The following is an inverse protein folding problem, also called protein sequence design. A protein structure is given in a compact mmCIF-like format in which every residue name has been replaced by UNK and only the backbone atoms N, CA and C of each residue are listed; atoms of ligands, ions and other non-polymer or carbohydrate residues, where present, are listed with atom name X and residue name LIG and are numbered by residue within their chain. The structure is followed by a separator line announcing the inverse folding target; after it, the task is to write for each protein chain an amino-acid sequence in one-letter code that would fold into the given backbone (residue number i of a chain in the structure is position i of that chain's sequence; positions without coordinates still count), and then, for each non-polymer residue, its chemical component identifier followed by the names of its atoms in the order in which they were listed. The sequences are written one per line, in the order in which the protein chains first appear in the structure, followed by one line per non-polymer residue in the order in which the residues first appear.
data_IF_618341386654
#
_entry.id   IF_618341386654
#
_cell.length_a   1.000
_cell.length_b   1.000
_cell.length_c   1.000
_cell.angle_alpha   90.00
_cell.angle_beta   90.00
_cell.angle_gamma   90.00
#
_symmetry.space_group_name_H-M   'P 1'
#
loop_
_entity.id
_entity.type
_entity.pdbx_description
1 polymer ?
#
# COMPACT_ATOMS: atom_id res chain seq x y z
N UNK A 1 -11.28 -4.42 -8.19
CA UNK A 1 -9.46 -4.96 -7.34
C UNK A 1 -9.78 -6.01 -6.24
N UNK A 2 -9.62 -7.08 -6.30
CA UNK A 2 -9.70 -7.44 -4.67
C UNK A 2 -8.51 -7.73 -4.11
N UNK A 3 -8.36 -8.01 -2.61
CA UNK A 3 -7.13 -7.83 -1.68
C UNK A 3 -6.15 -8.74 -2.61
N UNK A 4 -6.50 -9.90 -2.55
CA UNK A 4 -5.41 -11.13 -3.20
C UNK A 4 -5.06 -10.60 -4.69
N UNK A 5 -6.08 -10.00 -5.67
CA UNK A 5 -5.05 -9.86 -6.85
C UNK A 5 -3.86 -8.40 -6.49
N UNK A 6 -4.14 -7.80 -5.67
CA UNK A 6 -3.74 -6.36 -5.34
C UNK A 6 -2.21 -7.16 -4.75
N UNK A 7 -2.03 -8.06 -3.46
CA UNK A 7 -0.75 -8.48 -3.08
C UNK A 7 0.37 -9.37 -3.98
N UNK A 8 -1.07 -9.96 -4.70
CA UNK A 8 -0.02 -10.84 -6.35
C UNK A 8 0.56 -10.21 -7.38
N UNK A 9 0.02 -8.82 -7.50
CA UNK A 9 0.32 -8.09 -8.18
C UNK A 9 1.77 -7.68 -7.87
N UNK A 10 1.59 -6.87 -6.54
CA UNK A 10 3.01 -6.25 -5.82
C UNK A 10 3.93 -7.57 -6.01
N UNK A 11 3.94 -8.94 -5.32
CA UNK A 11 4.19 -9.77 -5.92
C UNK A 11 5.09 -9.82 -7.05
N UNK A 12 4.40 -10.00 -7.95
CA UNK A 12 5.18 -10.09 -9.59
C UNK A 12 5.78 -9.53 -10.21
N UNK A 13 5.37 -7.89 -9.51
CA UNK A 13 5.75 -6.67 -10.31
C UNK A 13 7.27 -6.68 -9.97
N UNK A 14 8.40 -6.70 -10.50
CA UNK A 14 9.69 -5.91 -9.87
C UNK A 14 9.83 -4.08 -10.46
N UNK A 15 9.10 -3.59 -11.02
CA UNK A 15 9.44 -2.02 -11.64
C UNK A 15 7.53 -1.51 -11.59
N UNK A 16 7.15 -1.53 -10.15
CA UNK A 16 5.93 -1.08 -10.69
C UNK A 16 5.95 0.52 -10.81
N UNK A 17 5.05 1.22 -11.72
CA UNK A 17 4.71 2.97 -11.59
C UNK A 17 4.52 3.51 -10.34
N UNK A 18 4.70 4.53 -9.98
CA UNK A 18 4.80 4.90 -8.93
C UNK A 18 3.03 5.46 -8.58
N UNK A 19 2.29 6.08 -9.40
CA UNK A 19 1.36 5.60 -9.88
C UNK A 19 0.45 4.80 -9.58
N UNK A 20 1.25 3.79 -10.12
CA UNK A 20 0.13 2.48 -9.80
C UNK A 20 -0.04 1.93 -8.44
N UNK A 21 0.95 2.06 -7.58
CA UNK A 21 1.59 2.24 -6.41
C UNK A 21 0.23 2.61 -5.52
N UNK A 22 0.48 3.92 -5.74
CA UNK A 22 -0.60 4.73 -5.08
C UNK A 22 -2.71 4.57 -5.65
N UNK A 23 -2.47 4.06 -6.52
CA UNK A 23 -4.07 3.85 -7.18
C UNK A 23 -3.87 2.40 -6.05
N UNK A 24 -3.40 1.29 -6.14
CA UNK A 24 -3.84 0.23 -5.13
C UNK A 24 -3.78 0.85 -3.85
N UNK A 25 -2.65 1.50 -3.32
CA UNK A 25 -2.90 1.64 -2.10
C UNK A 25 -4.20 2.53 -1.58
N UNK A 26 -4.20 3.45 -2.36
CA UNK A 26 -6.02 4.06 -2.00
C UNK A 26 -6.98 3.47 -2.07
N UNK A 27 -7.20 2.60 -2.96
CA UNK A 27 -8.43 1.56 -2.56
C UNK A 27 -8.55 0.95 -1.46
N UNK A 28 -7.72 0.72 -0.73
CA UNK A 28 -7.46 -0.33 0.92
C UNK A 28 -7.18 0.58 1.56
N UNK A 29 -6.50 1.61 1.66
CA UNK A 29 -6.25 2.83 2.94
C UNK A 29 -6.90 4.38 2.55
N UNK A 30 -7.92 4.58 1.73
CA UNK A 30 -8.39 5.84 1.40
C UNK A 30 -7.42 6.73 0.90
N UNK A 31 -7.82 8.20 0.66
CA UNK A 31 -6.53 9.00 0.18
C UNK A 31 -5.02 9.27 0.74
N UNK A 32 -4.05 9.46 0.74
CA UNK A 32 -2.87 10.14 1.55
C UNK A 32 -3.15 10.94 1.99
N UNK A 33 -3.03 11.12 3.64
CA UNK A 33 -3.37 12.41 4.59
C UNK A 33 -2.73 14.02 4.04
N UNK A 34 -1.89 14.22 2.83
CA UNK A 34 -0.92 15.32 2.54
C UNK A 34 -1.01 14.86 0.77
N UNK A 35 -1.31 15.50 -0.24
CA UNK A 35 -1.48 15.51 -1.55
C UNK A 35 -0.15 16.68 -2.35
N UNK A 36 0.12 17.97 -1.28
CA UNK A 36 0.91 18.64 -1.72
C UNK A 36 2.48 18.95 -1.51
N UNK A 37 2.93 17.35 -0.84
CA UNK A 37 4.15 17.19 -0.64
C UNK A 37 4.39 15.80 -1.28
N UNK A 38 5.97 15.50 -1.50
CA UNK A 38 7.27 14.99 -1.58
C UNK A 38 6.33 13.30 -0.98
N UNK A 39 5.95 13.41 0.22
CA UNK A 39 5.63 12.35 0.70
C UNK A 39 4.26 12.12 1.08
N UNK A 40 3.83 10.91 0.83
CA UNK A 40 2.54 10.64 0.81
C UNK A 40 2.15 9.54 1.78
N UNK A 41 2.01 10.20 2.74
CA UNK A 41 1.42 9.14 4.22
C UNK A 41 -0.08 8.74 4.49
N UNK A 42 -0.46 7.43 4.51
CA UNK A 42 -1.64 6.91 4.43
C UNK A 42 -1.90 6.85 5.60
N UNK A 43 -2.67 6.42 6.15
CA UNK A 43 -3.45 6.05 7.60
C UNK A 43 -3.88 4.64 7.45
N UNK A 44 -2.93 3.75 8.49
CA UNK A 44 -3.48 2.41 9.01
C UNK A 44 -4.50 2.00 9.81
N UNK A 45 -5.56 1.01 9.94
CA UNK A 45 -6.20 0.79 11.05
C UNK A 45 -5.56 0.01 12.33
N UNK A 46 -4.37 -0.48 12.25
CA UNK A 46 -3.21 -0.44 13.67
C UNK A 46 -2.85 0.38 14.43
N UNK A 47 -2.09 0.33 14.91
CA UNK A 47 -0.93 0.65 15.81
C UNK A 47 0.36 0.19 15.08
N UNK A 48 1.85 0.95 15.21
CA UNK A 48 3.08 0.54 15.02
C UNK A 48 2.66 -0.24 13.29
N UNK A 49 3.96 -1.07 13.11
CA UNK A 49 3.77 -1.05 11.85
C UNK A 49 3.00 -2.49 11.21
N UNK A 50 3.15 -2.85 9.69
CA UNK A 50 3.81 -1.53 8.53
C UNK A 50 3.00 -0.36 8.61
N UNK A 51 3.82 0.84 8.34
CA UNK A 51 3.72 2.05 7.73
C UNK A 51 3.28 2.05 6.38
N UNK A 52 2.73 2.97 6.00
CA UNK A 52 2.65 3.44 4.61
C UNK A 52 2.69 4.88 4.11
N UNK A 53 4.06 5.17 3.61
CA UNK A 53 4.75 6.42 3.50
C UNK A 53 5.35 6.31 2.21
N UNK A 54 4.86 7.27 1.29
CA UNK A 54 4.87 6.71 -0.23
C UNK A 54 6.12 8.15 -0.71
N UNK A 55 6.76 8.08 -1.89
CA UNK A 55 7.22 9.21 -2.10
C UNK A 55 7.93 8.41 -3.39
N UNK A 56 7.63 9.28 -4.46
CA UNK A 56 7.64 8.92 -6.13
C UNK A 56 9.19 8.74 -6.46
N UNK A 57 9.74 7.59 -6.90
CA UNK A 57 11.12 7.69 -7.61
C UNK A 57 11.48 8.80 -8.23
N UNK A 58 13.11 8.95 -8.31
CA UNK A 58 13.33 9.86 -10.07
C UNK A 58 13.07 9.74 -11.18
N UNK A 59 13.16 8.39 -11.27
CA UNK A 59 12.83 7.85 -12.37
C UNK A 59 10.78 7.61 -12.66
N UNK A 60 9.99 8.05 -12.20
CA UNK A 60 8.46 7.62 -11.67
C UNK A 60 8.20 6.44 -11.39
N UNK A 61 9.06 5.42 -10.86
CA UNK A 61 8.87 4.21 -10.51
C UNK A 61 8.51 4.13 -8.56
N UNK A 62 7.74 3.48 -8.02
CA UNK A 62 7.66 3.25 -6.78
C UNK A 62 9.09 2.65 -6.56
N UNK A 63 9.79 2.72 -5.12
CA UNK A 63 10.73 2.57 -4.62
C UNK A 63 10.41 0.88 -4.30
N UNK A 64 11.65 -0.44 -4.67
CA UNK A 64 11.02 -1.46 -4.11
C UNK A 64 10.78 -1.56 -2.81
N UNK A 65 11.33 -0.95 -1.88
CA UNK A 65 11.08 -1.36 -0.96
C UNK A 65 9.65 -0.73 -0.29
N UNK A 66 9.13 0.18 -0.79
CA UNK A 66 7.70 0.79 -0.51
C UNK A 66 6.72 0.09 -1.45
N UNK A 67 7.13 -0.94 -2.31
CA UNK A 67 6.36 -1.76 -2.58
C UNK A 67 5.71 -3.12 -2.07
N UNK A 68 7.00 -3.50 -0.98
CA UNK A 68 7.35 -4.18 0.02
C UNK A 68 6.62 -3.87 1.59
N UNK A 69 5.87 -2.69 1.58
CA UNK A 69 6.21 -2.04 2.95
C UNK A 69 4.21 -1.81 2.52
N UNK A 70 3.88 -1.73 1.40
CA UNK A 70 2.54 -1.49 1.07
C UNK A 70 2.11 -2.87 0.69
N UNK A 71 2.86 -4.11 0.07
CA UNK A 71 2.40 -5.52 0.07
C UNK A 71 2.20 -6.24 2.08
N UNK A 72 3.05 -5.85 2.62
CA UNK A 72 2.86 -6.12 4.29
C UNK A 72 1.62 -5.63 4.72
N UNK A 73 1.46 -4.31 4.42
CA UNK A 73 0.10 -3.47 5.04
C UNK A 73 -1.39 -4.24 4.09
N UNK A 74 -0.72 -5.13 3.26
CA UNK A 74 -2.25 -5.66 2.15
C UNK A 74 -2.49 -6.77 2.87
N UNK A 75 -1.81 -7.54 3.03
CA UNK A 75 -1.40 -8.57 4.01
C UNK A 75 -2.08 -8.54 5.74
N UNK A 76 -1.56 -7.70 6.34
CA UNK A 76 -1.53 -7.25 7.84
C UNK A 76 -3.76 -6.88 7.20
N UNK A 77 -3.63 -5.95 6.91
CA UNK A 77 -5.48 -5.13 6.41
C UNK A 77 -6.39 -6.65 6.18
N UNK A 78 -5.96 -7.82 5.09
CA UNK A 78 -6.46 -8.97 5.05
C UNK A 78 -6.95 -9.99 6.03
N UNK A 79 -6.01 -10.18 7.00
CA UNK A 79 -5.68 -10.70 8.55
C UNK A 79 -6.49 -10.13 9.66
N UNK A 80 -6.45 -9.19 9.95
CA UNK A 80 -7.47 -8.40 10.20
C UNK A 80 -8.99 -8.28 9.97
N UNK A 81 -9.43 -7.95 8.31
CA UNK A 81 -10.88 -8.07 7.74
C UNK A 81 -11.33 -9.91 8.01
N UNK A 82 -10.73 -10.46 8.19
CA UNK A 82 -11.21 -12.27 8.63
C UNK A 82 -10.90 -12.27 9.87
N UNK A 83 -10.29 -11.85 10.56
CA UNK A 83 -10.41 -12.09 12.23
C UNK A 83 -11.77 -11.36 12.39
N UNK A 84 -12.09 -9.68 11.92
CA UNK A 84 -13.44 -9.69 12.39
C UNK A 84 -14.47 -9.75 11.67
N UNK A 85 -14.74 -10.81 10.56
CA UNK A 85 -15.80 -11.94 10.67
C UNK A 85 -15.92 -13.32 10.70
N UNK A 86 -14.93 -13.49 11.73
CA UNK A 86 -15.09 -14.43 12.55
C UNK A 86 -15.65 -14.20 13.88
N UNK A 87 -15.89 -13.37 14.64
CA UNK A 87 -16.75 -13.03 15.49
C UNK A 87 -17.45 -12.44 15.30
#
# INVERSE_FOLDING_TARGET
MDIDEAITELENTKNIRFSRLIKITESFFNQPRNRGSSHYPFKVPWQGEPRINLQKGKDGKAKPYQVKQVRLALIKLKEIREGENND
#
